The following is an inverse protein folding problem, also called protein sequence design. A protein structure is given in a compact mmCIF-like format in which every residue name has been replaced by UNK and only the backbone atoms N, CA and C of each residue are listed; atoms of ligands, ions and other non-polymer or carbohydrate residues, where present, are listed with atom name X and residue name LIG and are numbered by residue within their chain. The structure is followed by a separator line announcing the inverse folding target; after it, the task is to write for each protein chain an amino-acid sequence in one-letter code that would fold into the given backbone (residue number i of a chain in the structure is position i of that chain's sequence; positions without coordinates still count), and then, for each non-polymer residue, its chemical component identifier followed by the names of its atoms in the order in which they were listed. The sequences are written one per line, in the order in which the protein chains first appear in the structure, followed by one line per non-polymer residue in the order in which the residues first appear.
data_IF_528886647137
#
_entry.id   IF_528886647137
#
_cell.length_a   1.000
_cell.length_b   1.000
_cell.length_c   1.000
_cell.angle_alpha   90.00
_cell.angle_beta   90.00
_cell.angle_gamma   90.00
#
_symmetry.space_group_name_H-M   'P 1'
#
loop_
_entity.id
_entity.type
_entity.pdbx_description
1 polymer ?
#
# COMPACT_ATOMS: atom_id res chain seq x y z
N UNK A 1 -8.30 19.67 3.47
CA UNK A 1 -6.94 18.20 2.84
C UNK A 1 -5.80 19.03 2.42
N UNK A 2 -5.54 19.49 1.14
CA UNK A 2 -3.79 20.03 1.29
C UNK A 2 -3.13 20.81 2.18
N UNK A 3 -3.42 21.60 3.14
CA UNK A 3 -2.88 21.65 3.91
C UNK A 3 -2.01 20.26 5.22
N UNK A 4 -3.31 19.80 5.71
CA UNK A 4 -3.00 18.50 5.81
C UNK A 4 -2.11 17.47 5.08
N UNK A 5 -2.11 17.42 3.73
CA UNK A 5 -1.53 17.00 3.03
C UNK A 5 0.37 16.85 2.90
N UNK A 6 0.46 18.72 3.01
CA UNK A 6 1.69 19.46 3.13
C UNK A 6 2.49 19.79 4.19
N UNK A 7 1.78 18.82 5.04
CA UNK A 7 2.64 18.36 6.65
C UNK A 7 3.00 17.18 7.02
N UNK A 8 3.12 16.39 5.77
CA UNK A 8 3.34 15.28 5.80
C UNK A 8 5.00 14.88 5.49
N UNK A 9 5.04 16.39 4.42
CA UNK A 9 6.98 16.18 4.29
C UNK A 9 7.99 16.56 5.38
N UNK A 10 7.47 16.91 6.60
CA UNK A 10 7.79 17.63 7.82
C UNK A 10 7.49 16.53 8.56
N UNK A 11 8.85 16.17 9.46
CA UNK A 11 9.14 15.04 10.26
C UNK A 11 8.19 15.73 11.46
N UNK A 12 8.15 16.42 11.99
CA UNK A 12 6.96 17.36 12.88
C UNK A 12 5.64 17.40 12.68
N UNK A 13 5.28 17.39 11.13
CA UNK A 13 3.92 17.54 10.97
C UNK A 13 3.46 16.20 10.56
N UNK A 14 4.39 15.40 10.03
CA UNK A 14 4.08 13.70 10.02
C UNK A 14 2.92 13.09 11.05
N UNK A 15 3.13 13.27 12.09
CA UNK A 15 2.11 12.66 13.03
C UNK A 15 1.15 13.28 13.62
N UNK A 16 0.87 14.57 13.63
CA UNK A 16 -0.72 15.11 13.89
C UNK A 16 -1.22 14.84 12.14
N UNK A 17 -0.61 15.02 11.13
CA UNK A 17 -1.03 15.08 9.83
C UNK A 17 -1.50 13.65 9.22
N UNK A 18 -0.69 12.22 9.40
CA UNK A 18 -1.31 11.16 9.44
C UNK A 18 -2.51 10.58 10.37
N UNK A 19 -2.47 11.29 11.32
CA UNK A 19 -3.71 11.10 12.56
C UNK A 19 -4.92 11.57 11.85
N UNK A 20 -5.03 13.13 11.28
CA UNK A 20 -5.77 13.86 10.68
C UNK A 20 -6.75 13.15 9.37
N UNK A 21 -5.00 12.78 8.59
CA UNK A 21 -5.96 12.39 7.06
C UNK A 21 -6.10 10.74 7.51
N UNK A 22 -5.94 10.19 8.34
CA UNK A 22 -6.77 8.82 8.07
C UNK A 22 -7.94 9.23 8.74
N UNK A 23 -8.09 10.12 10.26
CA UNK A 23 -9.74 9.93 10.36
C UNK A 23 -10.70 10.92 9.48
N UNK A 24 -10.34 11.61 8.37
CA UNK A 24 -10.69 12.25 7.00
C UNK A 24 -10.90 10.66 6.64
N UNK A 25 -10.16 9.89 6.34
CA UNK A 25 -10.21 8.80 4.71
C UNK A 25 -11.58 8.13 5.55
N UNK A 26 -11.64 8.25 7.14
CA UNK A 26 -12.62 7.32 7.32
C UNK A 26 -14.29 7.17 6.59
N UNK A 27 -14.54 8.86 6.16
CA UNK A 27 -15.83 9.31 5.73
C UNK A 27 -15.23 8.46 4.12
N UNK A 28 -15.89 7.90 3.82
CA UNK A 28 -16.03 7.36 2.15
C UNK A 28 -15.47 8.75 1.06
N UNK A 29 -16.52 9.66 0.91
CA UNK A 29 -16.70 10.93 0.91
C UNK A 29 -15.22 11.63 0.31
N UNK A 30 -14.75 11.26 1.61
CA UNK A 30 -13.25 12.19 1.27
C UNK A 30 -12.12 11.62 1.03
N UNK A 31 -12.43 10.24 0.62
CA UNK A 31 -11.06 9.62 0.35
C UNK A 31 -10.93 10.37 -1.33
N UNK A 32 -12.11 10.51 -2.28
CA UNK A 32 -11.71 11.04 -3.28
C UNK A 32 -11.35 12.33 -3.15
N UNK A 33 -11.52 13.37 -2.46
CA UNK A 33 -10.83 14.57 -1.70
C UNK A 33 -9.62 14.55 -1.35
N UNK A 34 -9.04 13.04 -0.76
CA UNK A 34 -7.87 13.02 -0.15
C UNK A 34 -6.74 12.79 -1.51
N UNK A 35 -7.20 12.13 -2.27
CA UNK A 35 -6.54 11.71 -3.44
C UNK A 35 -6.49 12.90 -4.19
N UNK A 36 -7.10 13.73 -4.76
CA UNK A 36 -7.85 15.10 -5.33
C UNK A 36 -6.51 16.30 -5.01
N UNK A 37 -6.03 15.89 -3.56
CA UNK A 37 -5.33 16.94 -2.82
C UNK A 37 -3.61 16.34 -3.03
N UNK A 38 -3.39 15.18 -3.32
CA UNK A 38 -2.04 14.58 -3.87
C UNK A 38 -1.23 13.74 -2.81
N UNK A 39 -2.48 13.82 -1.68
CA UNK A 39 -2.43 12.24 -0.66
C UNK A 39 -1.15 11.07 -0.71
N UNK A 40 -1.94 10.38 -1.95
CA UNK A 40 -1.40 9.25 -1.85
C UNK A 40 -0.12 9.26 -2.43
N UNK A 41 0.40 9.79 -3.49
CA UNK A 41 1.86 10.18 -3.77
C UNK A 41 2.38 10.22 -2.56
N UNK A 42 2.59 11.74 -1.87
CA UNK A 42 2.51 12.27 -0.98
C UNK A 42 3.00 11.27 0.36
N UNK A 43 2.04 10.60 0.62
CA UNK A 43 2.12 9.16 1.71
C UNK A 43 3.26 8.41 1.44
N UNK A 44 3.22 7.84 -0.17
CA UNK A 44 4.33 7.02 -0.35
C UNK A 44 5.58 7.79 -0.50
N UNK A 45 6.14 8.92 -0.48
CA UNK A 45 7.19 9.23 -0.53
C UNK A 45 7.64 9.45 1.01
N UNK A 46 7.10 10.29 1.86
CA UNK A 46 7.21 10.55 3.23
C UNK A 46 7.62 9.46 4.14
N UNK A 47 6.53 8.18 3.82
CA UNK A 47 6.78 6.84 4.04
C UNK A 47 8.13 6.52 4.71
N UNK A 48 8.87 6.17 4.19
CA UNK A 48 10.95 5.90 4.57
C UNK A 48 11.09 6.91 5.69
N UNK A 49 10.14 8.13 6.00
CA UNK A 49 10.84 8.69 7.48
C UNK A 49 9.60 8.86 8.68
N UNK A 50 8.84 7.61 8.31
CA UNK A 50 7.77 7.32 9.24
C UNK A 50 7.76 5.34 10.02
N UNK A 51 7.52 6.05 11.05
CA UNK A 51 8.00 4.40 11.78
C UNK A 51 6.80 4.04 13.13
N UNK A 52 6.16 3.25 13.62
CA UNK A 52 5.55 2.70 14.60
C UNK A 52 4.19 2.96 14.29
N UNK A 53 3.47 3.85 14.95
CA UNK A 53 2.08 4.43 15.17
C UNK A 53 1.89 5.18 13.73
N UNK A 54 2.96 6.22 13.74
CA UNK A 54 2.66 7.52 12.51
C UNK A 54 2.91 6.54 11.17
N UNK A 55 3.87 5.46 10.56
CA UNK A 55 3.87 4.59 9.63
C UNK A 55 2.30 3.83 9.65
N UNK A 56 2.03 3.37 10.36
CA UNK A 56 0.44 2.52 10.64
C UNK A 56 -0.59 3.15 10.45
N UNK A 57 -0.82 4.42 10.70
CA UNK A 57 -1.74 5.39 10.16
C UNK A 57 -1.83 6.04 8.52
N UNK A 58 -0.26 5.91 8.56
CA UNK A 58 0.14 6.51 7.15
C UNK A 58 -0.83 5.15 5.98
N UNK A 59 -0.04 3.96 5.88
CA UNK A 59 -0.36 2.62 5.38
C UNK A 59 -2.49 2.47 5.95
N UNK A 60 -2.34 2.71 6.92
CA UNK A 60 -3.68 2.44 7.09
C UNK A 60 -5.13 4.08 6.30
N UNK A 61 -4.21 4.88 5.93
CA UNK A 61 -4.80 6.08 5.06
C UNK A 61 -5.09 6.02 3.69
N UNK A 62 -3.68 5.13 3.33
CA UNK A 62 -3.13 4.84 1.97
C UNK A 62 -3.95 3.44 1.52
N UNK A 63 -4.61 2.86 2.45
CA UNK A 63 -5.03 1.77 1.99
C UNK A 63 -6.61 2.17 1.97
N UNK A 64 -7.19 2.82 2.46
CA UNK A 64 -8.69 3.33 2.68
C UNK A 64 -8.62 4.30 1.30
N UNK A 65 -7.47 5.05 0.84
CA UNK A 65 -7.75 5.86 -0.27
C UNK A 65 -7.92 5.15 -1.33
N UNK A 66 -6.92 3.94 -1.53
CA UNK A 66 -7.53 3.05 -2.75
C UNK A 66 -8.25 1.87 -2.31
N UNK A 67 -9.54 2.20 -1.77
CA UNK A 67 -10.79 1.75 -2.44
C UNK A 67 -11.28 2.74 -3.16
N UNK A 68 -11.02 3.88 -3.73
CA UNK A 68 -11.89 4.56 -4.73
C UNK A 68 -10.67 4.13 -6.33
N UNK A 69 -11.12 4.04 -7.27
CA UNK A 69 -10.62 3.76 -8.62
C UNK A 69 -9.28 4.83 -9.05
N UNK A 70 -9.79 6.03 -8.80
CA UNK A 70 -8.62 7.14 -8.78
C UNK A 70 -7.12 7.32 -7.80
N UNK A 71 -7.60 6.88 -6.55
CA UNK A 71 -6.38 6.02 -5.73
C UNK A 71 -5.46 5.35 -6.25
N UNK A 72 -6.77 4.56 -6.26
CA UNK A 72 -5.55 2.86 -6.67
C UNK A 72 -4.86 3.03 -8.05
N UNK A 73 -5.22 3.63 -8.87
CA UNK A 73 -4.74 4.46 -11.04
C UNK A 73 -3.13 4.72 -9.77
N UNK A 74 -3.17 5.90 -8.83
CA UNK A 74 -2.40 6.67 -9.02
C UNK A 74 -1.44 5.69 -7.98
N UNK A 75 -1.95 5.17 -6.85
CA UNK A 75 -1.03 4.12 -6.37
C UNK A 75 -0.17 3.38 -7.59
N UNK A 76 -0.74 2.66 -8.31
CA UNK A 76 -0.29 1.64 -9.56
C UNK A 76 1.26 2.80 -10.06
N UNK A 77 0.77 3.78 -10.64
CA UNK A 77 1.56 4.59 -10.92
C UNK A 77 2.50 4.86 -10.78
N UNK A 78 2.53 4.91 -9.30
CA UNK A 78 3.93 5.93 -8.86
C UNK A 78 4.77 4.86 -8.57
N UNK A 79 6.25 4.97 -8.99
CA UNK A 79 7.40 4.03 -9.18
C UNK A 79 7.86 3.76 -7.63
N UNK A 80 7.31 4.29 -6.81
CA UNK A 80 7.74 4.00 -5.04
C UNK A 80 7.12 3.17 -4.70
N UNK A 81 5.43 2.70 -5.01
CA UNK A 81 4.77 1.96 -4.59
C UNK A 81 5.28 0.37 -4.05
N UNK A 82 5.49 0.16 -5.16
CA UNK A 82 6.21 -1.81 -4.97
C UNK A 82 7.25 -1.53 -3.90
N UNK A 83 8.60 -0.69 -4.11
CA UNK A 83 9.65 -1.08 -2.81
C UNK A 83 9.30 -0.62 -1.86
N UNK A 84 8.07 0.54 -1.63
CA UNK A 84 7.96 0.47 -0.21
C UNK A 84 7.33 -0.41 0.36
N UNK A 85 6.17 -1.01 0.03
CA UNK A 85 5.57 -1.29 0.34
C UNK A 85 6.54 -2.96 1.10
N UNK A 86 7.47 -3.34 0.14
CA UNK A 86 7.99 -4.33 0.83
C UNK A 86 8.92 -3.82 2.05
N UNK A 87 9.61 -2.81 1.80
CA UNK A 87 10.06 -1.88 3.34
C UNK A 87 9.21 -2.37 4.44
N UNK A 88 8.14 -1.72 4.40
CA UNK A 88 7.33 -1.78 5.38
C UNK A 88 6.75 -2.79 5.85
N UNK A 89 7.03 -4.06 4.81
CA UNK A 89 6.36 -5.61 5.10
C UNK A 89 7.52 -5.85 6.63
N UNK A 90 8.78 -5.63 6.06
CA UNK A 90 10.16 -6.31 6.63
C UNK A 90 10.02 -5.45 8.23
N UNK A 91 9.65 -4.19 7.82
CA UNK A 91 9.59 -3.16 8.98
C UNK A 91 8.76 -3.28 10.44
N UNK A 92 7.58 -3.28 9.94
CA UNK A 92 6.47 -3.60 10.48
C UNK A 92 5.91 -4.85 10.88
N UNK A 93 4.65 -5.10 12.33
CA UNK A 93 4.15 -6.00 12.50
C UNK A 93 2.54 -5.94 12.93
N UNK A 94 1.86 -6.71 12.58
CA UNK A 94 0.61 -7.01 13.37
C UNK A 94 -0.56 -6.26 11.79
N UNK A 95 -0.84 -4.67 12.39
CA UNK A 95 -1.67 -4.30 11.68
C UNK A 95 -1.29 -3.54 9.75
N UNK A 96 -0.18 -3.09 10.19
CA UNK A 96 0.85 -2.17 9.60
C UNK A 96 1.59 -3.34 8.57
N UNK A 97 2.18 -4.16 8.88
CA UNK A 97 2.45 -4.83 7.96
C UNK A 97 0.94 -5.70 6.81
N UNK A 98 0.16 -6.05 7.44
CA UNK A 98 -1.40 -6.31 7.13
C UNK A 98 -1.75 -4.95 5.98
N UNK A 99 -1.66 -3.68 6.03
CA UNK A 99 -2.18 -2.57 5.34
C UNK A 99 -1.03 -3.03 4.01
N UNK A 100 0.16 -3.26 4.58
CA UNK A 100 1.42 -2.92 3.29
C UNK A 100 0.87 -4.34 2.74
N UNK A 101 0.59 -5.58 2.94
CA UNK A 101 0.29 -6.28 1.91
C UNK A 101 -1.02 -6.13 1.11
N UNK A 102 -2.19 -5.76 1.13
CA UNK A 102 -3.38 -5.23 1.06
C UNK A 102 -3.09 -4.41 0.23
N UNK A 103 -1.99 -3.08 0.13
CA UNK A 103 -1.95 -2.14 -1.08
C UNK A 103 -1.28 -2.90 -1.71
N UNK A 104 -0.36 -3.95 -1.57
CA UNK A 104 0.48 -4.63 -2.65
C UNK A 104 -0.44 -5.28 -3.54
N UNK A 105 -1.53 -6.00 -3.03
CA UNK A 105 -2.81 -6.93 -3.30
C UNK A 105 -3.84 -5.38 -4.31
N UNK A 106 -4.17 -4.71 -3.76
CA UNK A 106 -4.40 -3.59 -5.03
C UNK A 106 -3.75 -2.93 -6.00
N UNK A 107 -2.40 -3.71 -6.05
CA UNK A 107 -0.96 -3.55 -7.05
C UNK A 107 -1.57 -4.43 -8.01
N UNK A 108 -1.38 -5.45 -7.84
CA UNK A 108 -1.62 -6.76 -8.45
C UNK A 108 -2.60 -7.19 -9.12
N UNK A 109 -3.97 -7.24 -8.38
CA UNK A 109 -4.99 -8.08 -8.27
C UNK A 109 -5.83 -7.25 -9.03
N UNK A 110 -5.72 -5.84 -8.51
CA UNK A 110 -7.01 -5.18 -9.29
C UNK A 110 -7.05 -4.60 -10.96
N UNK A 111 -6.02 -4.71 -11.77
CA UNK A 111 -5.80 -3.88 -12.59
C UNK A 111 -5.30 -5.19 -13.89
N UNK A 112 -6.15 -5.32 -14.83
CA UNK A 112 -5.73 -6.36 -16.07
C UNK A 112 -4.33 -6.02 -17.40
N UNK A 113 -3.69 -5.19 -16.47
CA UNK A 113 -2.45 -4.97 -17.59
C UNK A 113 -0.85 -4.35 -16.77
N UNK A 114 -0.84 -4.99 -15.71
CA UNK A 114 0.22 -4.83 -15.07
C UNK A 114 1.65 -5.78 -15.15
N UNK A 115 2.26 -5.21 -15.30
CA UNK A 115 3.83 -6.11 -15.25
C UNK A 115 3.89 -6.99 -14.46
N UNK A 116 4.31 -8.20 -14.76
CA UNK A 116 4.51 -9.29 -14.23
C UNK A 116 5.17 -9.07 -12.43
N UNK A 117 4.51 -9.27 -11.39
CA UNK A 117 5.46 -9.88 -10.16
C UNK A 117 6.43 -10.09 -10.02
N UNK A 118 7.77 -8.84 -9.81
CA UNK A 118 9.17 -9.82 -9.66
C UNK A 118 8.77 -10.75 -8.75
N UNK A 119 9.47 -11.64 -8.98
CA UNK A 119 10.02 -12.93 -8.21
C UNK A 119 10.31 -12.60 -6.72
N UNK A 120 11.00 -10.75 -6.97
CA UNK A 120 11.24 -10.70 -5.16
C UNK A 120 9.85 -10.14 -4.54
N UNK A 121 9.15 -10.02 -5.13
CA UNK A 121 7.69 -9.11 -4.74
C UNK A 121 6.89 -10.60 -4.00
N UNK A 122 6.92 -12.29 -4.95
CA UNK A 122 6.30 -13.18 -4.18
C UNK A 122 7.25 -13.77 -2.98
N UNK A 123 8.78 -13.76 -3.11
CA UNK A 123 9.43 -13.68 -1.81
C UNK A 123 9.21 -13.16 -0.60
N UNK A 124 9.28 -11.81 -0.58
CA UNK A 124 8.80 -10.38 0.04
C UNK A 124 7.57 -11.15 0.71
N UNK A 125 6.41 -11.23 0.11
CA UNK A 125 5.22 -11.14 0.91
C UNK A 125 5.10 -12.89 1.36
N UNK A 126 5.66 -13.85 0.38
CA UNK A 126 6.28 -15.05 1.64
C UNK A 126 6.82 -15.25 2.84
N UNK A 127 7.87 -14.45 2.88
CA UNK A 127 8.90 -13.98 4.23
C UNK A 127 7.73 -13.46 5.09
N UNK A 128 6.95 -12.35 4.70
CA UNK A 128 6.23 -11.54 5.39
C UNK A 128 5.07 -12.21 6.34
N UNK A 129 4.33 -13.40 5.18
CA UNK A 129 3.40 -14.19 6.20
C UNK A 129 3.76 -15.29 7.05
N UNK A 130 5.91 -15.58 7.39
CA UNK A 130 6.10 -16.49 8.28
C UNK A 130 6.08 -15.81 9.31
N UNK A 131 6.68 -13.91 9.17
CA UNK A 131 6.09 -12.99 10.54
C UNK A 131 5.40 -13.11 11.44
N UNK A 132 5.37 -12.61 12.11
CA UNK A 132 3.37 -12.09 12.94
C UNK A 132 3.10 -11.29 12.08
N UNK A 133 2.07 -11.55 11.36
CA UNK A 133 1.03 -11.19 10.62
C UNK A 133 -0.35 -11.40 11.23
N UNK A 134 -1.20 -10.49 11.20
CA UNK A 134 -2.84 -10.93 11.36
C UNK A 134 -3.24 -12.02 10.77
N UNK A 135 -4.32 -12.78 11.24
CA UNK A 135 -5.51 -13.41 10.26
C UNK A 135 -5.74 -12.97 9.15
N UNK A 136 -6.20 -11.83 9.06
CA UNK A 136 -6.57 -11.27 8.35
C UNK A 136 -5.18 -10.70 6.70
N UNK A 137 -4.31 -10.19 7.32
CA UNK A 137 -3.12 -10.14 6.82
C UNK A 137 -2.45 -11.50 5.98
N UNK A 138 -2.85 -12.89 6.96
CA UNK A 138 -2.58 -13.76 6.29
C UNK A 138 -3.24 -14.36 5.32
N UNK A 139 -4.68 -13.99 5.04
CA UNK A 139 -5.62 -14.56 4.11
C UNK A 139 -5.75 -13.72 2.73
N UNK A 140 -5.01 -12.56 3.19
CA UNK A 140 -4.95 -11.41 2.13
C UNK A 140 -3.55 -11.79 1.02
N UNK A 141 -2.19 -12.06 2.26
CA UNK A 141 -1.14 -12.29 0.95
C UNK A 141 -1.45 -13.67 0.60
N UNK A 142 -2.10 -15.21 1.21
CA UNK A 142 -2.12 -15.88 0.58
C UNK A 142 -3.11 -15.80 -0.98
N UNK A 143 -3.78 -15.46 -0.94
CA UNK A 143 -5.02 -14.55 -2.33
C UNK A 143 -3.22 -14.00 -3.08
N UNK A 144 -3.01 -12.71 -2.70
CA UNK A 144 -1.68 -12.17 -3.28
C UNK A 144 -1.01 -13.21 -4.10
N UNK A 145 -0.40 -14.26 -3.31
CA UNK A 145 0.86 -14.92 -4.02
C UNK A 145 0.20 -15.88 -5.11
N UNK A 146 -1.15 -16.13 -4.67
CA UNK A 146 -1.89 -17.13 -5.65
C UNK A 146 -2.05 -16.41 -6.83
N UNK A 147 -2.52 -14.91 -6.84
CA UNK A 147 -2.30 -14.23 -7.81
C UNK A 147 -1.21 -14.02 -8.92
N UNK A 148 -0.19 -13.77 -7.82
CA UNK A 148 1.34 -14.09 -8.12
C UNK A 148 1.43 -14.94 -9.36
N UNK A 149 0.93 -15.94 -9.02
CA UNK A 149 1.65 -17.08 -9.51
C UNK A 149 1.26 -17.49 -10.77
N UNK A 150 -0.33 -17.04 -10.73
CA UNK A 150 -1.11 -17.31 -11.86
C UNK A 150 -0.99 -16.15 -13.09
N UNK A 151 -0.20 -14.94 -12.98
CA UNK A 151 -0.07 -14.09 -14.01
C UNK A 151 1.26 -14.54 -14.52
N UNK A 152 2.41 -14.96 -13.47
CA UNK A 152 3.59 -15.50 -14.03
C UNK A 152 3.09 -16.83 -14.99
N UNK A 153 2.73 -17.65 -15.00
CA UNK A 153 2.33 -18.68 -15.75
C UNK A 153 1.32 -18.22 -17.20
N UNK A 154 0.50 -17.50 -16.86
CA UNK A 154 -0.08 -16.43 -18.48
C UNK A 154 1.09 -16.36 -19.07
N UNK A 155 1.78 -15.47 -18.88
CA UNK A 155 2.90 -15.11 -19.96
C UNK A 155 3.70 -16.17 -20.30
N UNK A 156 4.41 -17.27 -19.37
CA UNK A 156 4.98 -18.39 -20.08
C UNK A 156 4.53 -19.45 -21.25
N UNK A 157 2.88 -18.67 -21.29
CA UNK A 157 2.04 -19.58 -22.45
C UNK A 157 1.90 -18.75 -23.43
N UNK A 158 2.27 -17.73 -23.45
CA UNK A 158 2.04 -16.67 -24.57
C UNK A 158 3.08 -16.42 -25.69
N UNK A 159 4.82 -17.32 -25.13
CA UNK A 159 6.43 -16.96 -25.77
C UNK A 159 5.92 -18.02 -26.84
N UNK A 160 4.99 -19.11 -27.40
CA UNK A 160 5.21 -20.32 -27.44
C UNK A 160 4.68 -20.46 -29.26
#
# INVERSE_FOLDING_TARGET
MRGVVGCLKDRAGARPATKVLLALCLAEGNRHVAVEAGAVAEVVEAMSEMEGAVAERALAALELMCTVAEGAAELRAHALSVPMMISMMESMAGRGKECAISILAVIYIGAGDQAPPSEEVARAVALALQGDCSARGKRKGAQLLRALQENGRLELTQEG
#
